data_IF_649632322940
#
_entry.id   IF_649632322940
#
_cell.length_a   1.000
_cell.length_b   1.000
_cell.length_c   1.000
_cell.angle_alpha   90.00
_cell.angle_beta   90.00
_cell.angle_gamma   90.00
#
_symmetry.space_group_name_H-M   'P 1'
#
loop_
_entity.id
_entity.type
_entity.pdbx_description
1 polymer ?
#
# COMPACT_ATOMS: atom_id res chain seq x y z
N UNK A 1 19.99 -26.50 5.96
CA UNK A 1 20.13 -25.07 6.80
C UNK A 1 20.30 -24.37 5.78
N UNK A 2 19.18 -23.40 6.20
CA UNK A 2 19.08 -22.13 5.42
C UNK A 2 20.26 -20.91 5.82
N UNK A 3 21.01 -20.63 4.62
CA UNK A 3 22.07 -19.88 4.43
C UNK A 3 21.70 -18.72 3.99
N UNK A 4 21.77 -17.47 4.32
CA UNK A 4 21.46 -16.03 3.69
C UNK A 4 22.60 -15.28 2.69
N UNK A 5 22.24 -15.54 1.94
CA UNK A 5 23.12 -15.08 0.88
C UNK A 5 23.01 -13.48 1.02
N UNK A 6 22.48 -13.07 0.90
CA UNK A 6 22.24 -11.57 1.10
C UNK A 6 21.14 -10.73 1.92
N UNK A 7 20.90 -9.33 2.41
CA UNK A 7 19.90 -9.03 3.09
C UNK A 7 19.91 -7.50 2.59
N UNK A 8 18.41 -7.43 1.97
CA UNK A 8 18.11 -5.45 1.56
C UNK A 8 17.35 -4.96 2.09
N UNK A 9 16.81 -3.77 2.42
CA UNK A 9 16.44 -3.13 2.49
C UNK A 9 15.64 -2.02 1.88
N UNK A 10 14.34 -1.98 1.54
CA UNK A 10 13.84 -0.76 0.06
C UNK A 10 12.39 -0.26 0.82
N UNK A 11 12.31 0.89 0.16
CA UNK A 11 10.86 1.27 0.61
C UNK A 11 9.57 1.61 -0.42
N UNK A 12 8.63 1.81 -0.37
CA UNK A 12 7.81 2.09 -1.30
C UNK A 12 7.01 3.27 -0.75
N UNK A 13 7.03 4.23 -1.80
CA UNK A 13 6.31 5.45 -1.14
C UNK A 13 5.18 5.65 -1.97
N UNK A 14 3.93 5.80 -1.39
CA UNK A 14 2.88 6.01 -2.28
C UNK A 14 2.99 7.63 -2.10
N UNK A 15 2.16 8.24 -2.60
CA UNK A 15 1.24 9.28 -2.86
C UNK A 15 0.29 9.81 -4.22
N UNK A 16 -0.82 9.56 -3.68
CA UNK A 16 -1.77 9.44 -4.75
C UNK A 16 -2.87 9.88 -4.07
N UNK A 17 -3.81 10.44 -5.41
CA UNK A 17 -5.02 10.66 -5.06
C UNK A 17 -5.88 9.70 -4.98
N UNK A 18 -7.37 9.96 -4.30
CA UNK A 18 -8.12 9.32 -4.61
C UNK A 18 -9.66 9.98 -4.61
N UNK A 19 -10.49 9.40 -6.05
CA UNK A 19 -11.04 10.22 -5.94
C UNK A 19 -12.56 8.48 -5.40
N UNK A 20 -13.54 9.18 -4.86
CA UNK A 20 -14.47 8.94 -3.66
C UNK A 20 -15.40 7.98 -5.05
N UNK A 21 -15.92 6.63 -4.97
CA UNK A 21 -17.23 6.28 -5.88
C UNK A 21 -18.15 7.17 -5.99
N UNK A 22 -19.05 7.27 -7.69
CA UNK A 22 -20.28 8.13 -7.11
C UNK A 22 -21.27 7.42 -6.44
N UNK A 23 -21.06 5.96 -6.09
CA UNK A 23 -22.40 5.71 -5.05
C UNK A 23 -22.06 5.32 -3.79
N UNK A 24 -21.17 6.40 -3.69
CA UNK A 24 -20.80 6.30 -1.80
C UNK A 24 -20.97 8.24 -1.63
N UNK A 25 -21.34 8.36 -0.61
CA UNK A 25 -21.74 9.57 -0.21
C UNK A 25 -20.68 10.63 0.19
N UNK A 26 -20.99 11.87 -0.03
CA UNK A 26 -19.76 13.09 0.60
C UNK A 26 -19.53 12.79 2.06
N UNK A 27 -18.11 12.74 1.76
CA UNK A 27 -17.28 12.45 2.92
C UNK A 27 -17.74 14.11 3.84
N UNK A 28 -17.87 13.85 4.75
CA UNK A 28 -17.91 14.96 6.13
C UNK A 28 -16.71 15.45 6.58
N UNK A 29 -16.41 13.79 7.21
CA UNK A 29 -14.73 13.97 8.24
C UNK A 29 -14.46 12.23 8.12
N UNK A 30 -13.44 11.92 7.84
CA UNK A 30 -12.73 10.92 8.55
C UNK A 30 -12.85 10.42 9.71
N UNK A 31 -13.03 9.05 10.47
CA UNK A 31 -12.73 9.05 11.72
C UNK A 31 -12.46 7.93 11.96
N UNK A 32 -11.78 6.78 11.24
CA UNK A 32 -10.07 5.59 10.96
C UNK A 32 -9.96 5.48 9.77
N UNK A 33 -8.98 5.07 9.69
CA UNK A 33 -8.19 4.66 8.63
C UNK A 33 -6.72 3.70 8.95
N UNK A 34 -7.17 2.37 7.83
CA UNK A 34 -5.88 1.66 8.18
C UNK A 34 -5.67 1.33 6.82
N UNK A 35 -4.74 0.42 6.67
CA UNK A 35 -3.92 0.06 4.98
C UNK A 35 -3.21 -1.28 5.66
N UNK A 36 -3.41 -2.07 4.65
CA UNK A 36 -2.54 -3.34 4.85
C UNK A 36 -2.07 -3.51 3.16
N UNK A 37 -0.92 -4.27 2.98
CA UNK A 37 -0.19 -4.61 1.48
C UNK A 37 -0.87 -6.38 1.13
N UNK A 38 -0.95 -6.48 0.14
CA UNK A 38 -1.22 -7.74 -0.34
C UNK A 38 -0.17 -7.72 -1.66
N UNK A 39 0.75 -8.88 -0.86
CA UNK A 39 1.49 -9.01 -2.24
C UNK A 39 1.30 -9.94 -3.16
N UNK A 40 0.93 -10.18 -4.52
CA UNK A 40 0.33 -10.99 -5.95
C UNK A 40 1.78 -11.66 -5.86
N UNK A 41 2.57 -11.28 -6.57
CA UNK A 41 3.70 -11.66 -7.58
C UNK A 41 4.95 -11.11 -6.99
N UNK A 42 5.78 -12.03 -6.46
CA UNK A 42 7.30 -12.11 -6.22
C UNK A 42 8.16 -13.17 -7.54
N UNK A 43 8.87 -11.82 -8.15
CA UNK A 43 9.49 -12.64 -9.22
C UNK A 43 11.44 -12.47 -8.79
N UNK A 44 12.32 -13.09 -8.76
CA UNK A 44 13.18 -13.16 -8.61
C UNK A 44 13.79 -13.37 -9.93
N UNK A 45 14.84 -12.60 -10.28
CA UNK A 45 15.57 -12.09 -11.55
C UNK A 45 17.64 -11.94 -11.05
N UNK A 46 18.59 -12.34 -12.20
CA UNK A 46 19.70 -11.81 -11.52
C UNK A 46 19.71 -10.32 -11.22
N UNK A 47 20.42 -10.45 -9.81
CA UNK A 47 20.64 -9.31 -8.86
C UNK A 47 19.31 -8.38 -8.34
N UNK A 48 17.95 -8.90 -8.52
CA UNK A 48 17.10 -8.15 -8.51
C UNK A 48 15.53 -9.01 -7.99
N UNK A 49 14.42 -8.36 -7.39
CA UNK A 49 13.51 -8.74 -7.21
C UNK A 49 12.53 -8.02 -7.70
N UNK A 50 11.56 -8.65 -7.57
CA UNK A 50 10.40 -7.61 -8.73
C UNK A 50 8.84 -8.16 -7.97
N UNK A 51 8.48 -7.02 -6.85
CA UNK A 51 7.39 -6.91 -6.23
C UNK A 51 6.04 -6.37 -6.83
N UNK A 52 5.57 -7.34 -6.51
CA UNK A 52 3.65 -6.69 -7.39
C UNK A 52 2.49 -6.72 -6.12
N UNK A 53 2.14 -6.14 -6.23
CA UNK A 53 1.08 -5.68 -5.21
C UNK A 53 -0.20 -5.06 -4.87
N UNK A 54 -0.85 -4.54 -4.20
CA UNK A 54 -1.73 -4.17 -3.92
C UNK A 54 -1.86 -2.86 -2.52
N UNK A 55 -1.80 -2.24 -1.93
CA UNK A 55 -1.68 -1.41 -0.91
C UNK A 55 -3.39 -1.15 -0.74
N UNK A 56 -3.69 -1.81 0.32
CA UNK A 56 -5.33 -1.91 0.34
C UNK A 56 -5.86 -0.53 1.54
N UNK A 57 -6.28 0.21 1.01
CA UNK A 57 -6.48 1.27 2.37
C UNK A 57 -7.95 1.33 2.82
N UNK A 58 -8.30 1.23 3.96
CA UNK A 58 -9.53 0.97 4.49
C UNK A 58 -9.97 2.07 5.20
N UNK A 59 -11.25 2.36 5.29
CA UNK A 59 -11.33 4.00 6.00
C UNK A 59 -12.92 4.00 6.60
N UNK A 60 -13.23 4.59 7.21
CA UNK A 60 -14.68 4.79 7.93
C UNK A 60 -14.75 6.40 7.78
N UNK A 61 -15.66 6.70 7.38
CA UNK A 61 -15.91 8.08 7.49
C UNK A 61 -17.59 8.60 7.55
N UNK A 62 -17.57 9.69 8.42
CA UNK A 62 -19.00 10.23 8.48
C UNK A 62 -19.37 11.23 7.05
N UNK A 63 -20.80 10.48 6.38
CA UNK A 63 -21.50 11.35 5.59
C UNK A 63 -21.54 12.99 6.28
N UNK A 64 -21.37 13.52 4.90
CA UNK A 64 -21.83 14.95 5.18
C UNK A 64 -23.13 15.26 5.60
N UNK A 65 -23.87 14.89 4.92
CA UNK A 65 -25.33 15.01 4.77
C UNK A 65 -26.20 14.64 5.83
N UNK A 66 -25.87 13.12 5.53
CA UNK A 66 -26.37 12.30 6.77
C UNK A 66 -25.65 11.34 8.00
N UNK A 67 -24.67 12.07 8.27
CA UNK A 67 -24.36 11.98 9.85
C UNK A 67 -24.33 10.62 10.21
N UNK A 68 -23.65 9.82 9.16
CA UNK A 68 -24.19 8.16 9.24
C UNK A 68 -22.78 7.15 8.92
N UNK A 69 -21.90 6.88 9.32
CA UNK A 69 -20.93 6.31 9.04
C UNK A 69 -20.65 4.93 8.10
N UNK A 70 -19.58 5.46 7.35
CA UNK A 70 -19.61 4.24 5.85
C UNK A 70 -18.21 4.09 6.17
N UNK A 71 -18.39 2.86 5.31
CA UNK A 71 -16.63 2.55 4.69
C UNK A 71 -16.38 2.88 3.18
N UNK A 72 -15.29 2.70 2.83
CA UNK A 72 -14.57 2.51 1.94
C UNK A 72 -13.14 2.14 1.89
N UNK A 73 -12.69 1.52 0.56
CA UNK A 73 -11.85 0.74 0.36
C UNK A 73 -11.30 1.38 -0.89
N UNK A 74 -9.88 1.75 -0.53
CA UNK A 74 -8.86 1.75 -1.82
C UNK A 74 -8.22 1.17 -2.19
N UNK A 75 -7.60 0.80 -2.95
CA UNK A 75 -6.52 -0.10 -4.03
C UNK A 75 -5.65 0.46 -4.93
N UNK A 76 -4.38 0.84 -4.15
CA UNK A 76 -3.40 1.47 -5.26
C UNK A 76 -2.22 0.35 -5.48
N UNK A 77 -1.85 0.34 -6.66
CA UNK A 77 -1.14 -0.08 -7.31
C UNK A 77 0.30 -0.85 -6.53
N UNK A 78 1.08 -2.04 -6.13
CA UNK A 78 2.39 -1.87 -5.93
C UNK A 78 3.04 -2.40 -7.07
N UNK A 79 4.37 -1.89 -7.27
CA UNK A 79 5.09 -2.16 -7.97
C UNK A 79 6.20 -1.85 -8.27
N UNK A 80 7.53 -2.73 -7.30
CA UNK A 80 8.54 -1.91 -6.91
C UNK A 80 9.48 -3.20 -7.23
N UNK A 81 11.05 -2.41 -7.32
CA UNK A 81 11.53 -3.75 -7.78
C UNK A 81 13.22 -3.25 -6.95
N UNK A 82 13.62 -4.47 -6.23
CA UNK A 82 14.28 -4.34 -4.94
C UNK A 82 16.20 -4.60 -5.79
N UNK A 83 16.86 -4.12 -5.17
CA UNK A 83 18.46 -4.76 -5.99
C UNK A 83 18.78 -5.11 -5.11
N UNK A 84 19.07 -7.06 -5.64
CA UNK A 84 19.42 -7.65 -4.56
C UNK A 84 21.18 -8.52 -5.09
N UNK A 85 22.11 -7.69 -5.03
CA UNK A 85 23.01 -8.34 -5.55
C UNK A 85 23.78 -9.88 -5.01
N UNK A 86 24.01 -10.29 -6.33
CA UNK A 86 24.52 -11.60 -6.33
C UNK A 86 23.01 -13.02 -6.05
N UNK A 87 21.90 -12.78 -5.64
CA UNK A 87 20.83 -13.24 -6.03
C UNK A 87 20.60 -13.64 -7.59
N UNK A 88 20.11 -15.21 -7.75
CA UNK A 88 19.52 -15.69 -8.96
C UNK A 88 18.30 -16.17 -8.58
N UNK A 89 17.39 -16.30 -9.85
CA UNK A 89 16.37 -16.67 -9.86
C UNK A 89 15.87 -17.69 -9.22
N UNK A 90 17.05 -19.06 -9.31
CA UNK A 90 16.69 -19.91 -8.24
C UNK A 90 16.58 -19.78 -7.07
N UNK A 91 16.71 -18.66 -6.34
CA UNK A 91 17.39 -18.59 -4.92
C UNK A 91 15.86 -18.53 -4.19
N UNK A 92 15.88 -18.69 -2.77
CA UNK A 92 14.65 -18.16 -2.75
C UNK A 92 14.63 -17.11 -1.26
N UNK A 93 13.48 -16.39 -1.22
CA UNK A 93 13.41 -15.05 -1.01
C UNK A 93 12.76 -15.32 0.51
N UNK A 94 12.88 -14.82 1.09
CA UNK A 94 12.23 -14.56 2.79
C UNK A 94 11.96 -13.23 2.97
N UNK A 95 10.41 -12.53 2.17
CA UNK A 95 10.32 -11.02 1.75
C UNK A 95 9.28 -10.87 3.37
N UNK A 96 9.72 -9.83 4.05
CA UNK A 96 9.04 -9.23 4.67
C UNK A 96 8.78 -7.53 4.57
N UNK A 97 7.04 -7.17 4.89
CA UNK A 97 6.66 -5.55 4.79
C UNK A 97 6.33 -4.94 5.71
N UNK A 98 6.22 -4.14 6.27
CA UNK A 98 5.95 -3.49 7.36
C UNK A 98 5.29 -2.11 6.63
N UNK A 99 4.21 -1.25 6.95
CA UNK A 99 3.64 -0.07 6.63
C UNK A 99 4.13 0.96 8.15
N UNK A 100 5.18 1.34 7.80
CA UNK A 100 5.82 2.27 8.31
C UNK A 100 4.87 3.86 8.74
N UNK A 101 3.86 4.30 7.71
CA UNK A 101 3.15 5.46 7.70
C UNK A 101 2.38 5.39 6.74
N UNK A 102 1.23 5.81 7.37
CA UNK A 102 0.01 6.21 6.58
C UNK A 102 -0.65 7.28 7.28
N UNK A 103 -0.58 8.29 6.09
CA UNK A 103 -1.44 9.77 5.93
C UNK A 103 -2.63 9.84 5.38
N UNK A 104 -3.84 10.33 5.54
CA UNK A 104 -5.32 10.25 4.55
C UNK A 104 -5.57 11.75 4.55
N UNK A 105 -5.54 12.72 3.89
CA UNK A 105 -6.17 13.66 4.19
C UNK A 105 -7.46 14.06 3.14
N UNK A 106 -7.51 14.96 3.72
CA UNK A 106 -9.65 15.34 2.96
C UNK A 106 -9.46 16.47 1.92
N UNK A 107 -9.10 16.39 0.64
CA UNK A 107 -9.26 17.44 -0.04
C UNK A 107 -10.02 18.16 -0.26
N UNK A 108 -11.51 17.25 -0.79
CA UNK A 108 -12.64 17.95 -0.73
C UNK A 108 -13.71 16.56 -0.28
N UNK A 109 -14.89 16.82 -0.26
CA UNK A 109 -15.68 16.01 -0.47
C UNK A 109 -16.13 14.61 -0.83
N UNK A 110 -15.45 14.77 -2.47
CA UNK A 110 -15.12 13.82 -3.52
C UNK A 110 -14.04 13.27 -3.34
N UNK A 111 -12.81 13.73 -2.70
CA UNK A 111 -10.88 13.29 -3.24
C UNK A 111 -10.25 13.73 -1.85
N UNK A 112 -10.01 12.00 -1.75
CA UNK A 112 -8.81 12.09 -0.69
C UNK A 112 -7.65 11.84 -1.03
N UNK A 113 -6.31 12.69 -0.51
CA UNK A 113 -4.82 12.14 -1.15
C UNK A 113 -4.41 11.51 0.34
N UNK A 114 -3.69 10.05 -0.30
CA UNK A 114 -3.13 8.88 0.26
C UNK A 114 -1.84 8.73 0.24
N UNK A 115 -1.25 8.64 1.30
CA UNK A 115 0.50 8.98 1.62
C UNK A 115 0.78 7.66 2.51
N UNK A 116 1.66 6.67 1.82
CA UNK A 116 2.29 5.71 2.44
C UNK A 116 3.65 5.44 2.08
N UNK A 117 4.40 4.64 3.23
CA UNK A 117 5.54 4.45 3.72
C UNK A 117 5.16 2.73 3.68
N UNK A 118 5.68 2.13 2.90
CA UNK A 118 6.32 0.54 3.00
C UNK A 118 7.37 0.29 3.04
N UNK A 119 8.02 -0.20 4.51
CA UNK A 119 9.08 -0.92 4.09
C UNK A 119 8.93 -2.45 3.34
N UNK A 120 10.49 -2.99 3.04
CA UNK A 120 10.31 -4.08 2.96
C UNK A 120 11.69 -5.03 3.44
#
# INVERSE_FOLDING_TARGET
MLRIKNKAAAQATFDEDYNVPDVKPDIGRLVQSKADVSMEEVRLSEGRALLKGTLNADLLYVGEKEGRIYSLSAKLPLDEMINLEGIEGGDKLCLKWEIEDLTIHLINSRKLNIKAIVEF
#
